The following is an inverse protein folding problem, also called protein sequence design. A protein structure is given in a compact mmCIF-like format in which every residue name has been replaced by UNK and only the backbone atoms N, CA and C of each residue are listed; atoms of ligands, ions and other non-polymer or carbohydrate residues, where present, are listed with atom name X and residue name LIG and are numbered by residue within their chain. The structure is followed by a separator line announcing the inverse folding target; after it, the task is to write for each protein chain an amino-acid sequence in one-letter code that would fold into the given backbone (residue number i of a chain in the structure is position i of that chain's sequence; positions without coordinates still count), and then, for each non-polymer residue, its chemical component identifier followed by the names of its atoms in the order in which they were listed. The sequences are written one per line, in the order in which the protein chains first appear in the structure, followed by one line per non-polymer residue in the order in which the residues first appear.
data_IF_432965849846
#
_entry.id   IF_432965849846
#
_cell.length_a   1.000
_cell.length_b   1.000
_cell.length_c   1.000
_cell.angle_alpha   90.00
_cell.angle_beta   90.00
_cell.angle_gamma   90.00
#
_symmetry.space_group_name_H-M   'P 1'
#
loop_
_entity.id
_entity.type
_entity.pdbx_description
1 polymer ?
#
# COMPACT_ATOMS: atom_id res chain seq x y z
N UNK A 1 -43.05 -1.13 -14.32
CA UNK A 1 -42.85 -1.06 -15.22
C UNK A 1 -43.11 -2.75 -15.64
N UNK A 2 -43.50 -3.70 -16.27
CA UNK A 2 -42.98 -4.96 -16.39
C UNK A 2 -41.99 -5.53 -17.41
N UNK A 3 -41.79 -6.43 -17.07
CA UNK A 3 -40.43 -7.25 -17.85
C UNK A 3 -40.77 -6.82 -19.15
N UNK A 4 -41.71 -6.96 -19.95
CA UNK A 4 -41.99 -6.79 -21.18
C UNK A 4 -41.56 -5.77 -21.80
N UNK A 5 -42.52 -4.47 -21.36
CA UNK A 5 -42.03 -3.15 -20.59
C UNK A 5 -40.63 -2.57 -21.34
N UNK A 6 -39.95 -3.50 -20.43
CA UNK A 6 -38.32 -3.27 -20.22
C UNK A 6 -37.89 -3.66 -21.71
N UNK A 7 -38.14 -5.05 -21.59
CA UNK A 7 -37.33 -5.69 -22.83
C UNK A 7 -37.71 -4.68 -24.51
N UNK A 8 -38.89 -4.35 -24.66
CA UNK A 8 -39.01 -3.49 -25.47
C UNK A 8 -38.33 -2.19 -26.00
N UNK A 9 -38.48 -1.21 -24.14
CA UNK A 9 -37.34 0.29 -23.96
C UNK A 9 -36.13 -0.30 -24.77
N UNK A 10 -35.59 -1.41 -23.55
CA UNK A 10 -34.38 -1.59 -23.92
C UNK A 10 -34.16 -1.64 -25.71
N UNK A 11 -34.61 -2.82 -26.20
CA UNK A 11 -34.72 -2.99 -27.51
C UNK A 11 -34.83 -1.63 -28.30
N UNK A 12 -35.41 -0.81 -28.31
CA UNK A 12 -35.60 0.59 -28.83
C UNK A 12 -34.77 1.62 -29.01
N UNK A 13 -34.01 1.03 -27.89
CA UNK A 13 -32.74 2.39 -27.23
C UNK A 13 -32.04 1.83 -28.24
N UNK A 14 -31.76 0.50 -28.02
CA UNK A 14 -30.60 -0.13 -28.75
C UNK A 14 -30.43 -0.20 -30.28
N UNK A 15 -32.23 0.29 -30.82
CA UNK A 15 -32.53 0.59 -32.40
C UNK A 15 -32.36 -0.40 -33.07
N UNK A 16 -32.92 -1.80 -32.41
CA UNK A 16 -32.72 -3.01 -32.82
C UNK A 16 -34.29 -3.04 -33.21
N UNK A 17 -34.77 -3.96 -34.78
CA UNK A 17 -35.99 -4.87 -34.32
C UNK A 17 -35.99 -5.98 -33.98
N UNK A 18 -37.04 -6.84 -33.73
CA UNK A 18 -37.59 -7.85 -33.14
C UNK A 18 -36.69 -9.40 -33.44
N UNK A 19 -36.42 -9.17 -34.50
CA UNK A 19 -35.76 -10.26 -35.39
C UNK A 19 -33.87 -9.85 -35.41
N UNK A 20 -33.60 -8.87 -34.93
CA UNK A 20 -32.17 -8.57 -34.70
C UNK A 20 -32.09 -9.05 -33.05
N UNK A 21 -32.74 -8.86 -32.26
CA UNK A 21 -32.70 -9.23 -30.64
C UNK A 21 -33.41 -10.65 -30.77
N UNK A 22 -34.00 -11.36 -31.74
CA UNK A 22 -34.23 -12.81 -32.18
C UNK A 22 -32.20 -13.47 -31.81
N UNK A 23 -31.93 -12.54 -33.12
CA UNK A 23 -30.48 -13.23 -33.84
C UNK A 23 -29.51 -13.18 -32.48
N UNK A 24 -29.63 -11.80 -31.98
CA UNK A 24 -28.52 -11.88 -30.38
C UNK A 24 -28.76 -12.39 -29.48
N UNK A 25 -30.34 -12.87 -29.21
CA UNK A 25 -30.46 -13.95 -28.15
C UNK A 25 -30.63 -15.41 -28.58
N UNK A 26 -30.36 -15.84 -29.66
CA UNK A 26 -29.99 -17.17 -30.24
C UNK A 26 -31.76 -17.99 -29.84
N UNK A 27 -32.67 -17.10 -30.34
CA UNK A 27 -34.26 -17.54 -30.09
C UNK A 27 -34.67 -17.38 -31.56
N UNK A 28 -36.08 -17.83 -31.72
CA UNK A 28 -37.13 -17.64 -32.44
C UNK A 28 -37.54 -16.16 -32.35
N UNK A 29 -37.89 -15.40 -33.49
CA UNK A 29 -38.09 -13.77 -33.94
C UNK A 29 -39.65 -14.17 -33.10
N UNK A 30 -40.44 -15.33 -32.46
CA UNK A 30 -42.06 -15.68 -32.35
C UNK A 30 -41.21 -15.66 -30.78
N UNK A 31 -40.87 -16.62 -30.18
CA UNK A 31 -39.97 -16.04 -28.84
C UNK A 31 -39.99 -14.62 -28.27
N UNK A 32 -39.29 -14.01 -29.15
CA UNK A 32 -39.08 -12.31 -28.59
C UNK A 32 -40.57 -11.89 -28.40
N UNK A 33 -41.18 -11.78 -29.89
CA UNK A 33 -42.51 -11.47 -29.62
C UNK A 33 -43.68 -11.92 -28.80
N UNK A 34 -43.51 -13.15 -27.94
CA UNK A 34 -44.28 -13.62 -27.06
C UNK A 34 -43.69 -12.61 -25.63
N UNK A 35 -42.47 -12.59 -25.68
CA UNK A 35 -41.65 -11.75 -24.46
C UNK A 35 -42.26 -10.50 -24.62
N UNK A 36 -41.84 -9.65 -25.46
CA UNK A 36 -42.64 -8.30 -25.56
C UNK A 36 -44.14 -8.07 -25.37
N UNK A 37 -45.13 -9.07 -25.56
CA UNK A 37 -47.08 -9.40 -25.71
C UNK A 37 -47.04 -9.49 -24.12
N UNK A 38 -46.28 -9.90 -23.12
CA UNK A 38 -46.20 -10.95 -21.57
C UNK A 38 -47.18 -12.08 -22.22
N UNK A 39 -46.69 -12.52 -23.03
CA UNK A 39 -47.77 -13.90 -22.79
C UNK A 39 -46.67 -15.15 -22.41
N UNK A 40 -45.14 -15.06 -22.89
CA UNK A 40 -44.27 -15.99 -22.00
C UNK A 40 -43.52 -15.25 -21.32
N UNK A 41 -42.70 -15.92 -20.39
CA UNK A 41 -41.77 -15.47 -19.95
C UNK A 41 -40.87 -15.73 -20.23
N UNK A 42 -39.30 -15.57 -20.43
CA UNK A 42 -37.72 -15.85 -20.81
C UNK A 42 -37.52 -16.67 -19.23
N UNK A 43 -37.45 -17.83 -19.54
CA UNK A 43 -36.67 -18.48 -18.61
C UNK A 43 -35.44 -17.92 -17.64
N UNK A 44 -34.79 -17.68 -16.92
CA UNK A 44 -33.95 -17.94 -16.50
C UNK A 44 -32.43 -17.60 -16.76
N UNK A 45 -31.66 -18.45 -17.83
CA UNK A 45 -30.79 -18.60 -18.20
C UNK A 45 -31.14 -17.34 -19.39
N UNK A 46 -32.29 -17.09 -20.27
CA UNK A 46 -32.59 -15.83 -21.88
C UNK A 46 -32.73 -14.45 -19.89
N UNK A 47 -33.23 -14.33 -19.05
CA UNK A 47 -32.94 -13.27 -18.15
C UNK A 47 -31.53 -12.81 -17.90
N UNK A 48 -30.95 -13.37 -17.78
CA UNK A 48 -29.00 -13.58 -18.12
C UNK A 48 -28.44 -12.97 -18.97
N UNK A 49 -28.97 -13.44 -20.39
CA UNK A 49 -28.37 -13.07 -21.24
C UNK A 49 -29.21 -11.38 -21.38
N UNK A 50 -30.17 -11.33 -21.50
CA UNK A 50 -30.86 -10.37 -21.71
C UNK A 50 -29.88 -9.08 -20.64
N UNK A 51 -30.00 -8.94 -19.97
CA UNK A 51 -29.00 -8.53 -18.60
C UNK A 51 -27.58 -8.37 -19.38
N UNK A 52 -26.89 -9.16 -19.93
CA UNK A 52 -25.66 -8.78 -20.52
C UNK A 52 -25.69 -8.03 -21.77
N UNK A 53 -26.75 -8.99 -22.91
CA UNK A 53 -26.96 -7.79 -23.60
C UNK A 53 -27.07 -6.02 -24.16
N UNK A 54 -28.35 -5.64 -23.03
CA UNK A 54 -28.63 -4.90 -23.09
C UNK A 54 -27.92 -3.97 -21.47
N UNK A 55 -26.57 -4.26 -21.29
CA UNK A 55 -25.75 -4.00 -20.01
C UNK A 55 -26.60 -3.01 -18.68
N UNK A 56 -27.74 -4.56 -18.29
CA UNK A 56 -28.46 -3.66 -17.30
C UNK A 56 -28.28 -4.72 -16.08
N UNK A 57 -28.45 -4.78 -14.75
CA UNK A 57 -28.71 -5.81 -14.03
C UNK A 57 -30.24 -6.47 -13.91
N UNK A 58 -29.62 -8.05 -13.59
CA UNK A 58 -31.34 -8.98 -13.54
C UNK A 58 -32.05 -8.43 -13.00
N UNK A 59 -32.04 -7.67 -11.40
CA UNK A 59 -32.57 -6.90 -10.70
C UNK A 59 -33.63 -6.12 -11.23
N UNK A 60 -32.79 -4.84 -12.71
CA UNK A 60 -33.11 -4.19 -13.17
C UNK A 60 -34.65 -4.55 -14.18
N UNK A 61 -34.48 -5.94 -14.71
CA UNK A 61 -35.41 -6.62 -15.30
C UNK A 61 -36.41 -7.32 -15.01
N UNK A 62 -36.22 -7.78 -13.54
CA UNK A 62 -37.10 -8.55 -12.61
C UNK A 62 -38.03 -7.73 -11.82
N UNK A 63 -37.61 -6.39 -10.95
CA UNK A 63 -38.67 -6.07 -10.14
C UNK A 63 -39.52 -5.04 -10.37
N UNK A 64 -40.65 -4.63 -10.53
CA UNK A 64 -41.74 -3.76 -10.66
C UNK A 64 -41.81 -2.48 -10.40
N UNK A 65 -40.71 -2.50 -9.90
CA UNK A 65 -40.64 -0.76 -8.83
C UNK A 65 -39.54 0.21 -10.05
N UNK A 66 -40.00 1.32 -9.77
CA UNK A 66 -39.01 2.57 -10.77
C UNK A 66 -38.04 2.67 -10.35
N UNK A 67 -37.00 1.80 -10.39
CA UNK A 67 -35.63 2.22 -10.07
C UNK A 67 -34.95 2.69 -11.55
N UNK A 68 -34.18 3.57 -10.74
CA UNK A 68 -33.41 4.47 -12.47
C UNK A 68 -32.58 3.13 -13.48
N UNK A 69 -32.41 3.55 -13.97
CA UNK A 69 -31.68 2.18 -15.00
C UNK A 69 -30.49 2.28 -14.62
N UNK A 70 -29.94 1.25 -13.53
CA UNK A 70 -28.67 0.68 -13.03
C UNK A 70 -28.06 0.42 -14.42
N UNK A 71 -27.55 0.85 -15.29
CA UNK A 71 -26.70 0.39 -15.87
C UNK A 71 -25.47 -0.21 -16.04
N UNK A 72 -25.45 -1.43 -16.01
CA UNK A 72 -23.53 -2.46 -15.52
C UNK A 72 -22.72 -1.56 -16.50
N UNK A 73 -21.93 -0.38 -15.93
CA UNK A 73 -20.63 0.14 -16.58
C UNK A 73 -20.21 -0.89 -16.73
N UNK A 74 -19.91 -1.76 -18.07
CA UNK A 74 -19.05 -2.73 -18.70
C UNK A 74 -17.30 -2.51 -18.42
N UNK A 75 -16.91 -1.78 -17.47
CA UNK A 75 -15.62 -1.78 -16.77
C UNK A 75 -15.95 -2.49 -15.61
N UNK A 76 -17.05 -3.44 -15.43
CA UNK A 76 -16.95 -4.52 -13.84
C UNK A 76 -15.34 -5.47 -14.05
N UNK A 77 -14.42 -5.09 -14.07
CA UNK A 77 -13.70 -5.92 -13.29
C UNK A 77 -13.90 -6.39 -11.98
N UNK A 78 -14.18 -7.31 -11.76
CA UNK A 78 -14.79 -8.07 -11.10
C UNK A 78 -14.41 -7.55 -9.41
N UNK A 79 -15.09 -6.68 -8.67
CA UNK A 79 -14.40 -5.55 -7.67
C UNK A 79 -14.11 -6.37 -6.41
N UNK A 80 -13.47 -6.99 -6.18
CA UNK A 80 -12.81 -8.49 -5.33
C UNK A 80 -13.43 -8.09 -3.96
N UNK A 81 -15.00 -8.17 -3.62
CA UNK A 81 -15.35 -8.56 -1.53
C UNK A 81 -14.28 -9.13 -1.16
N UNK A 82 -13.78 -8.51 -0.01
CA UNK A 82 -13.29 -8.72 0.83
C UNK A 82 -14.58 -9.24 1.95
N UNK A 83 -14.66 -10.63 2.43
CA UNK A 83 -15.73 -11.49 3.08
C UNK A 83 -15.18 -10.59 4.71
N UNK A 84 -15.75 -11.41 6.02
CA UNK A 84 -15.57 -11.12 7.47
C UNK A 84 -14.64 -12.05 7.44
N UNK A 85 -14.38 -13.36 6.99
CA UNK A 85 -13.24 -14.30 7.37
C UNK A 85 -11.91 -13.84 6.76
N UNK A 86 -11.99 -13.83 5.51
CA UNK A 86 -10.99 -12.78 4.82
C UNK A 86 -10.22 -11.22 5.66
N UNK A 87 -11.08 -10.64 5.35
CA UNK A 87 -10.97 -9.68 6.44
C UNK A 87 -10.08 -9.68 8.04
N UNK A 88 -10.72 -10.62 8.85
CA UNK A 88 -10.59 -11.03 9.90
C UNK A 88 -8.53 -11.96 9.95
N UNK A 89 -8.64 -12.57 9.08
CA UNK A 89 -6.88 -12.91 8.36
C UNK A 89 -6.38 -12.76 8.05
N UNK A 90 -6.84 -11.70 7.32
CA UNK A 90 -5.55 -10.46 6.95
C UNK A 90 -5.09 -9.53 8.12
N UNK A 91 -5.90 -9.22 9.34
CA UNK A 91 -5.74 -9.04 10.52
C UNK A 91 -4.82 -9.10 11.09
N UNK A 92 -5.49 -11.04 11.35
CA UNK A 92 -5.07 -11.52 12.03
C UNK A 92 -3.53 -11.72 11.29
N UNK A 93 -2.93 -12.07 10.21
CA UNK A 93 -1.45 -12.27 9.95
C UNK A 93 -0.81 -11.43 10.32
N UNK A 94 -1.30 -10.08 9.67
CA UNK A 94 -1.16 -8.59 9.96
C UNK A 94 -0.47 -8.74 11.19
N UNK A 95 -1.00 -8.81 12.19
CA UNK A 95 -0.33 -8.84 13.64
C UNK A 95 0.68 -9.51 13.41
N UNK A 96 0.57 -10.91 13.29
CA UNK A 96 1.38 -11.94 13.24
C UNK A 96 2.99 -11.34 12.89
N UNK A 97 2.68 -10.66 11.54
CA UNK A 97 3.66 -10.38 10.39
C UNK A 97 4.51 -8.92 11.03
N UNK A 98 3.74 -7.93 11.67
CA UNK A 98 3.88 -7.23 12.51
C UNK A 98 5.45 -7.26 13.52
N UNK A 99 5.33 -8.31 14.38
CA UNK A 99 6.23 -8.45 15.07
C UNK A 99 7.40 -9.12 14.39
N UNK A 100 7.38 -9.89 13.09
CA UNK A 100 8.56 -10.67 12.55
C UNK A 100 8.98 -9.33 11.86
N UNK A 101 8.78 -8.10 10.92
CA UNK A 101 9.00 -7.44 10.84
C UNK A 101 9.51 -6.38 12.13
N UNK A 102 9.27 -6.23 12.96
CA UNK A 102 9.88 -5.31 13.88
C UNK A 102 11.16 -6.49 14.39
N UNK A 103 11.34 -7.48 14.44
CA UNK A 103 12.54 -8.32 14.44
C UNK A 103 13.59 -7.90 13.62
N UNK A 104 13.24 -8.39 12.59
CA UNK A 104 13.97 -8.20 11.28
C UNK A 104 14.42 -6.70 11.39
N UNK A 105 13.49 -5.73 11.78
CA UNK A 105 14.71 -4.33 11.51
C UNK A 105 15.52 -4.32 12.46
N UNK A 106 14.85 -4.74 14.34
CA UNK A 106 15.88 -4.30 14.57
C UNK A 106 17.24 -5.50 14.65
N UNK A 107 16.98 -5.97 14.27
CA UNK A 107 18.04 -7.42 13.32
C UNK A 107 19.39 -6.25 12.90
N UNK A 108 18.68 -5.92 11.74
CA UNK A 108 19.57 -4.75 10.89
C UNK A 108 20.28 -3.94 11.82
N UNK A 109 19.28 -3.50 12.77
CA UNK A 109 19.80 -1.76 13.79
C UNK A 109 21.43 -2.42 14.41
N UNK A 110 21.06 -3.90 14.80
CA UNK A 110 22.38 -4.29 16.19
C UNK A 110 23.13 -5.51 15.20
N UNK A 111 22.94 -5.70 14.22
CA UNK A 111 24.14 -6.08 12.84
C UNK A 111 25.41 -5.16 13.18
N UNK A 112 25.19 -4.19 13.60
CA UNK A 112 26.57 -3.13 13.41
C UNK A 112 27.15 -2.78 14.86
N UNK A 113 26.48 -3.36 16.06
CA UNK A 113 27.58 -3.55 17.30
C UNK A 113 28.30 -4.80 17.42
N UNK A 114 28.15 -5.98 17.14
CA UNK A 114 29.59 -6.51 17.04
C UNK A 114 30.89 -6.05 16.64
N UNK A 115 30.81 -5.62 15.64
CA UNK A 115 31.58 -4.80 14.43
C UNK A 115 32.28 -3.44 15.58
N UNK A 116 31.45 -2.73 16.22
CA UNK A 116 31.84 -1.55 16.59
C UNK A 116 32.63 -2.29 18.14
N UNK A 117 31.83 -3.05 18.74
CA UNK A 117 32.75 -3.75 20.10
C UNK A 117 34.01 -4.54 20.05
N UNK A 118 33.41 -5.45 18.47
CA UNK A 118 35.01 -6.21 18.73
C UNK A 118 36.77 -5.24 18.12
N UNK A 119 35.98 -4.17 17.34
CA UNK A 119 37.25 -3.40 17.10
C UNK A 119 37.65 -2.36 18.55
N UNK A 120 37.09 -1.90 19.77
CA UNK A 120 37.11 -1.75 20.55
C UNK A 120 37.98 -2.06 21.58
N UNK A 121 37.54 -3.78 21.58
CA UNK A 121 37.89 -4.73 22.26
C UNK A 121 39.41 -5.17 21.66
N UNK A 122 39.65 -4.63 20.35
CA UNK A 122 41.06 -4.88 19.56
C UNK A 122 41.89 -3.87 20.31
N UNK A 123 41.29 -3.07 20.58
CA UNK A 123 42.29 -1.89 20.53
C UNK A 123 43.16 -1.95 22.83
N UNK A 124 41.92 -2.61 23.07
CA UNK A 124 42.48 -2.46 24.38
C UNK A 124 43.16 -3.76 24.78
N UNK A 125 42.76 -4.96 24.07
CA UNK A 125 43.31 -6.33 24.37
C UNK A 125 44.06 -6.70 23.26
N UNK A 126 45.46 -7.07 24.29
CA UNK A 126 46.59 -7.44 22.86
C UNK A 126 45.97 -8.87 22.29
N UNK A 127 44.93 -9.49 22.52
CA UNK A 127 44.84 -10.91 21.80
C UNK A 127 44.43 -11.18 20.51
N UNK A 128 43.89 -9.85 20.08
CA UNK A 128 42.80 -9.42 18.61
C UNK A 128 43.54 -8.81 17.48
N UNK A 129 44.19 -9.21 16.90
CA UNK A 129 44.36 -7.44 15.85
C UNK A 129 43.24 -7.22 15.27
N UNK A 130 43.49 -6.24 15.09
CA UNK A 130 42.26 -5.32 14.41
C UNK A 130 42.14 -5.84 13.61
N UNK A 131 42.52 -6.30 12.28
CA UNK A 131 42.17 -6.99 10.79
C UNK A 131 41.22 -8.01 11.25
N UNK A 132 41.80 -8.82 12.05
CA UNK A 132 40.75 -9.86 12.47
C UNK A 132 39.34 -9.60 13.15
N UNK A 133 39.52 -8.96 14.09
CA UNK A 133 38.22 -8.10 14.89
C UNK A 133 37.46 -7.40 13.79
N UNK A 134 37.99 -6.39 12.85
CA UNK A 134 37.31 -6.23 11.92
C UNK A 134 36.50 -6.74 11.16
N UNK A 135 37.64 -8.27 10.55
CA UNK A 135 36.81 -9.75 9.56
C UNK A 135 36.07 -9.98 10.12
N UNK A 136 35.68 -10.41 11.57
CA UNK A 136 34.72 -11.00 12.26
C UNK A 136 33.04 -10.20 12.20
N UNK A 137 33.81 -9.04 12.69
CA UNK A 137 32.89 -8.33 12.73
C UNK A 137 31.85 -8.15 11.67
N UNK A 138 32.69 -7.80 10.49
CA UNK A 138 32.00 -7.29 9.17
C UNK A 138 31.24 -9.11 8.65
N UNK A 139 32.05 -10.25 8.82
CA UNK A 139 31.08 -11.54 9.05
C UNK A 139 29.72 -11.28 9.88
N UNK A 140 30.27 -11.14 10.70
CA UNK A 140 28.97 -11.24 12.07
C UNK A 140 27.47 -9.59 11.34
N UNK A 141 28.15 -9.14 10.77
CA UNK A 141 27.30 -7.88 10.54
C UNK A 141 26.57 -8.55 8.74
N UNK A 142 27.27 -9.05 7.93
CA UNK A 142 26.30 -9.92 7.08
C UNK A 142 25.44 -11.34 7.04
N UNK A 143 25.80 -11.87 8.27
CA UNK A 143 24.98 -13.01 8.87
C UNK A 143 23.68 -12.43 9.21
N UNK A 144 23.70 -11.14 10.30
CA UNK A 144 22.40 -10.78 10.62
C UNK A 144 21.67 -9.84 9.90
N UNK A 145 22.41 -9.46 9.06
CA UNK A 145 21.59 -8.81 7.71
C UNK A 145 20.56 -9.73 6.77
N UNK A 146 21.71 -10.75 6.37
CA UNK A 146 20.95 -12.23 5.63
C UNK A 146 19.73 -12.77 6.03
N UNK A 147 20.04 -13.32 7.93
CA UNK A 147 18.76 -13.48 8.73
C UNK A 147 17.40 -12.23 8.58
N UNK A 148 17.65 -11.20 8.79
CA UNK A 148 16.78 -10.22 8.91
C UNK A 148 16.10 -10.17 7.34
N UNK A 149 17.08 -10.06 5.84
CA UNK A 149 16.43 -10.39 4.68
C UNK A 149 15.21 -11.51 4.72
N UNK A 150 15.96 -12.50 5.21
CA UNK A 150 15.44 -13.72 4.91
C UNK A 150 14.30 -13.66 5.94
N UNK A 151 13.21 -12.94 6.97
CA UNK A 151 12.50 -12.80 7.75
C UNK A 151 11.96 -11.30 7.10
N UNK A 152 12.41 -10.73 6.04
CA UNK A 152 11.26 -10.31 5.52
C UNK A 152 10.80 -10.84 3.79
N UNK A 153 11.72 -11.17 3.73
CA UNK A 153 11.03 -12.22 2.28
C UNK A 153 10.21 -13.19 2.76
N UNK A 154 10.36 -13.37 3.63
CA UNK A 154 9.42 -14.48 4.06
C UNK A 154 8.12 -14.04 4.63
N UNK A 155 7.77 -12.95 4.97
CA UNK A 155 6.82 -12.42 5.43
C UNK A 155 6.45 -11.56 4.06
N UNK A 156 7.26 -11.04 3.66
CA UNK A 156 6.50 -10.15 1.72
C UNK A 156 5.68 -11.49 0.80
N UNK A 157 6.31 -12.65 0.59
CA UNK A 157 5.94 -13.87 0.00
C UNK A 157 4.46 -14.52 0.62
N UNK A 158 4.19 -14.13 1.85
CA UNK A 158 2.82 -14.39 2.78
C UNK A 158 1.72 -13.57 2.65
N UNK A 159 2.19 -12.58 1.78
CA UNK A 159 1.54 -11.38 1.59
C UNK A 159 -0.03 -11.44 0.01
N UNK A 160 1.35 -12.29 -0.30
CA UNK A 160 0.71 -12.70 -1.96
C UNK A 160 -0.78 -12.65 -2.13
N UNK A 161 -1.14 -12.95 -1.40
CA UNK A 161 -3.36 -13.61 -1.71
C UNK A 161 -3.88 -12.32 -1.31
N UNK A 162 -3.51 -11.30 -0.25
CA UNK A 162 -3.62 -9.85 -0.27
C UNK A 162 -3.07 -8.75 -0.87
N UNK A 163 -2.57 -8.91 -1.82
CA UNK A 163 -1.43 -8.42 -2.58
C UNK A 163 -2.58 -7.22 -3.56
N UNK A 164 -3.79 -7.82 -3.74
CA UNK A 164 -4.80 -6.91 -3.97
C UNK A 164 -5.57 -5.74 -3.48
N UNK A 165 -5.31 -6.09 -1.99
CA UNK A 165 -5.73 -4.78 -1.15
C UNK A 165 -4.73 -3.65 -1.31
N UNK A 166 -3.69 -3.58 -1.68
CA UNK A 166 -2.92 -2.78 -2.10
C UNK A 166 -2.89 -2.01 -3.39
N UNK A 167 -3.45 -2.91 -4.52
CA UNK A 167 -3.24 -2.92 -5.99
C UNK A 167 -4.16 -2.84 -6.68
N UNK A 168 -5.63 -3.26 -5.83
CA UNK A 168 -7.14 -3.29 -7.32
C UNK A 168 -8.04 -2.87 -6.40
N UNK A 169 -9.41 -2.22 -6.94
CA UNK A 169 -9.88 -1.68 -6.13
C UNK A 169 -10.78 -2.43 -5.45
N UNK A 170 -11.60 -2.59 -4.02
CA UNK A 170 -12.06 -4.02 -3.42
C UNK A 170 -13.27 -3.28 -2.58
N UNK A 171 -13.96 -4.33 -2.47
CA UNK A 171 -15.29 -3.94 -2.19
C UNK A 171 -15.14 -4.52 -0.77
N UNK A 172 -16.02 -4.05 0.16
CA UNK A 172 -15.92 -4.62 2.09
C UNK A 172 -17.25 -5.18 1.89
N UNK A 173 -17.42 -6.58 2.17
CA UNK A 173 -19.20 -6.74 2.79
C UNK A 173 -19.49 -6.45 3.83
N UNK A 174 -21.19 -6.16 4.07
CA UNK A 174 -21.98 -6.26 5.55
C UNK A 174 -21.30 -6.47 6.38
N UNK A 175 -20.90 -6.17 7.28
CA UNK A 175 -20.65 -5.65 8.61
C UNK A 175 -18.78 -5.88 8.47
N UNK A 176 -18.03 -5.87 7.93
CA UNK A 176 -16.72 -6.00 7.75
C UNK A 176 -16.47 -4.39 8.25
N UNK A 177 -16.87 -3.96 7.96
CA UNK A 177 -16.66 -2.23 8.00
C UNK A 177 -16.72 -1.87 9.67
N UNK A 178 -18.02 -2.44 9.87
CA UNK A 178 -18.00 -2.44 11.91
C UNK A 178 -17.14 -3.16 12.77
N UNK A 179 -16.90 -4.86 12.60
CA UNK A 179 -15.63 -5.05 12.88
C UNK A 179 -14.60 -4.69 12.61
N UNK A 180 -13.77 -4.00 11.80
CA UNK A 180 -12.70 -3.80 11.75
C UNK A 180 -12.90 -2.15 12.97
N UNK A 181 -14.04 -1.23 12.42
CA UNK A 181 -13.86 0.22 13.20
C UNK A 181 -14.32 -0.42 14.86
N UNK A 182 -14.75 -1.39 15.37
CA UNK A 182 -14.80 -1.61 16.65
C UNK A 182 -13.20 -2.17 17.38
N UNK A 183 -12.36 -3.16 16.00
CA UNK A 183 -11.43 -3.37 16.59
C UNK A 183 -10.36 -1.79 16.30
N UNK A 184 -10.50 -1.28 15.56
CA UNK A 184 -9.43 0.26 15.53
C UNK A 184 -9.71 1.00 16.96
N UNK A 185 -11.46 0.94 17.39
CA UNK A 185 -11.63 1.66 18.38
C UNK A 185 -10.65 0.69 19.79
N UNK A 186 -11.11 -0.46 19.62
CA UNK A 186 -10.06 -1.11 21.09
C UNK A 186 -8.38 -0.61 20.89
N UNK A 187 -8.68 -0.69 19.78
CA UNK A 187 -6.92 -0.39 19.61
C UNK A 187 -6.12 0.36 19.50
N UNK A 188 -6.76 2.13 19.62
CA UNK A 188 -6.55 3.18 19.75
C UNK A 188 -5.54 3.35 20.59
N UNK A 189 -6.32 3.13 22.15
CA UNK A 189 -5.39 3.95 23.52
C UNK A 189 -3.94 3.09 23.63
N UNK A 190 -3.99 1.46 22.70
CA UNK A 190 -2.30 0.94 22.80
C UNK A 190 -1.62 1.44 21.63
N UNK A 191 -2.56 1.88 20.60
CA UNK A 191 -1.74 2.81 19.56
C UNK A 191 -0.78 4.01 20.16
N UNK A 192 -1.45 4.41 20.54
CA UNK A 192 -1.08 5.85 20.89
C UNK A 192 -0.15 5.69 22.54
N UNK A 193 -0.74 4.94 23.34
CA UNK A 193 0.51 4.68 24.15
C UNK A 193 1.70 4.22 23.64
N UNK A 194 1.71 3.42 22.73
CA UNK A 194 2.82 2.52 21.97
C UNK A 194 3.77 3.67 20.96
N UNK A 195 3.08 4.56 20.54
CA UNK A 195 3.34 5.98 19.71
C UNK A 195 4.57 6.72 21.16
N UNK A 196 3.89 7.20 22.18
CA UNK A 196 4.38 8.17 23.02
C UNK A 196 5.72 6.90 23.69
N UNK A 197 5.25 6.16 24.23
CA UNK A 197 6.50 5.33 24.25
C UNK A 197 7.67 5.41 23.58
N UNK A 198 7.48 4.82 22.10
CA UNK A 198 8.46 4.46 21.21
C UNK A 198 9.26 5.76 21.11
N UNK A 199 8.11 7.27 20.79
CA UNK A 199 8.84 8.50 20.71
C UNK A 199 9.52 8.83 21.54
N UNK A 200 9.50 8.33 23.12
CA UNK A 200 10.14 8.45 24.33
C UNK A 200 11.26 7.98 24.14
N UNK A 201 11.39 6.74 23.53
CA UNK A 201 12.49 5.99 23.83
C UNK A 201 13.69 6.55 22.99
N UNK A 202 13.05 6.53 21.28
CA UNK A 202 13.96 7.01 20.21
C UNK A 202 14.59 8.77 20.98
N UNK A 203 13.96 9.52 21.45
CA UNK A 203 14.58 11.00 21.85
C UNK A 203 15.55 10.49 23.29
N UNK A 204 15.02 9.89 24.06
CA UNK A 204 16.16 9.81 24.69
C UNK A 204 17.19 8.77 24.34
N UNK A 205 17.40 8.06 23.72
CA UNK A 205 18.20 6.71 22.79
C UNK A 205 19.75 7.45 23.08
N UNK A 206 20.01 8.86 22.33
CA UNK A 206 21.74 9.58 22.31
C UNK A 206 22.13 9.48 23.60
N UNK A 207 21.26 9.34 25.07
CA UNK A 207 21.89 9.92 26.19
C UNK A 207 22.86 9.37 26.94
N UNK A 208 22.61 7.77 26.87
CA UNK A 208 24.04 6.93 26.99
C UNK A 208 25.47 7.38 26.20
N UNK A 209 25.54 7.64 24.91
CA UNK A 209 26.51 8.32 24.13
C UNK A 209 26.78 9.74 24.46
N UNK A 210 26.07 10.50 24.94
CA UNK A 210 26.07 11.78 25.44
C UNK A 210 26.88 11.74 26.95
N UNK A 211 26.59 10.94 27.60
CA UNK A 211 27.18 10.30 29.27
C UNK A 211 28.81 9.82 28.93
N UNK A 212 28.84 8.83 27.75
CA UNK A 212 29.90 8.68 27.58
C UNK A 212 30.88 9.27 26.57
N UNK A 213 30.86 10.44 26.04
CA UNK A 213 31.24 11.48 25.70
C UNK A 213 32.48 12.19 26.51
N UNK A 214 31.43 12.74 27.85
CA UNK A 214 32.23 13.02 29.01
C UNK A 214 32.91 11.97 29.42
N UNK A 215 33.18 10.72 29.23
CA UNK A 215 34.31 9.75 29.57
C UNK A 215 35.52 10.07 28.75
N UNK A 216 36.75 10.07 29.14
CA UNK A 216 38.00 9.93 28.32
C UNK A 216 38.66 8.42 27.52
N UNK A 217 37.18 7.68 27.72
CA UNK A 217 37.80 6.25 27.33
C UNK A 217 36.52 5.76 26.53
N UNK A 218 37.57 5.47 25.05
CA UNK A 218 37.31 5.26 24.04
C UNK A 218 36.10 3.82 23.36
N UNK A 219 36.72 3.01 24.48
CA UNK A 219 36.10 1.73 24.65
C UNK A 219 34.31 1.66 25.23
N UNK A 220 34.56 2.95 26.34
CA UNK A 220 33.09 3.01 27.25
C UNK A 220 32.91 3.40 26.08
N UNK A 221 33.20 4.64 25.48
CA UNK A 221 32.23 5.70 24.35
C UNK A 221 31.27 4.57 23.47
N UNK A 222 31.99 3.12 22.65
CA UNK A 222 31.71 2.38 21.68
C UNK A 222 30.60 1.48 23.04
N UNK A 223 30.41 1.41 23.92
CA UNK A 223 29.86 0.65 25.12
C UNK A 223 28.13 1.31 24.93
N UNK A 224 28.26 2.76 25.27
CA UNK A 224 27.38 3.52 25.09
C UNK A 224 26.81 3.72 23.28
N UNK A 225 27.23 3.80 22.97
CA UNK A 225 26.83 4.25 21.27
C UNK A 225 26.17 2.41 21.01
N UNK A 226 26.64 1.27 21.22
CA UNK A 226 26.04 0.35 21.01
C UNK A 226 24.71 0.12 21.87
N UNK A 227 24.67 0.59 23.48
CA UNK A 227 23.22 0.95 24.14
C UNK A 227 22.69 1.72 23.27
N UNK A 228 23.10 2.95 22.98
CA UNK A 228 22.03 3.52 21.90
C UNK A 228 21.61 3.22 20.67
N UNK A 229 22.09 2.61 20.09
CA UNK A 229 21.45 1.54 19.03
C UNK A 229 19.99 0.82 19.46
N UNK A 230 20.41 -0.11 20.23
CA UNK A 230 19.52 -0.91 20.75
C UNK A 230 18.17 -0.25 21.59
N UNK A 231 18.38 0.79 22.25
CA UNK A 231 17.31 2.01 22.40
C UNK A 231 16.70 2.03 21.27
N UNK A 232 17.48 2.81 20.10
CA UNK A 232 16.72 3.22 19.38
C UNK A 232 15.80 2.33 18.65
N UNK A 233 16.38 0.72 18.21
CA UNK A 233 16.10 -0.46 17.97
C UNK A 233 14.64 -1.25 18.36
N UNK A 234 14.97 -0.43 20.04
CA UNK A 234 13.49 -1.15 20.14
C UNK A 234 12.54 0.06 20.11
N UNK A 235 12.68 1.02 20.20
CA UNK A 235 11.15 1.93 19.66
C UNK A 235 11.42 1.76 18.78
N UNK A 236 11.96 1.89 17.72
CA UNK A 236 11.76 1.41 15.99
C UNK A 236 10.71 -0.45 15.63
N UNK A 237 10.98 -0.90 16.95
CA UNK A 237 10.26 -1.98 16.76
C UNK A 237 9.04 -1.54 17.23
N UNK A 238 8.62 -0.95 18.89
CA UNK A 238 7.20 -0.91 18.99
C UNK A 238 6.89 0.21 17.94
N UNK A 239 7.56 1.26 16.96
CA UNK A 239 6.41 1.77 16.11
C UNK A 239 6.09 1.08 15.02
N UNK A 240 7.26 0.02 14.47
CA UNK A 240 6.34 -1.27 13.56
C UNK A 240 5.38 -1.95 14.42
N UNK A 241 5.69 -2.73 15.32
CA UNK A 241 4.55 -3.53 15.80
C UNK A 241 3.30 -2.66 15.96
N UNK A 242 3.29 -1.59 16.44
CA UNK A 242 1.80 -0.24 16.45
C UNK A 242 1.45 -0.13 14.88
N UNK A 243 2.32 0.46 14.33
CA UNK A 243 2.09 0.85 12.87
C UNK A 243 1.57 0.27 12.33
N UNK A 244 1.96 -1.07 11.38
CA UNK A 244 1.73 -2.19 10.68
C UNK A 244 0.07 -2.69 11.37
N UNK A 245 0.22 -2.61 12.58
CA UNK A 245 -1.89 -3.27 12.63
C UNK A 245 -2.39 -1.66 12.47
N UNK A 246 -2.22 -0.91 13.05
CA UNK A 246 -3.33 0.18 12.70
C UNK A 246 -3.29 0.59 11.24
N UNK A 247 -2.41 0.92 10.40
CA UNK A 247 -2.15 0.39 8.69
C UNK A 247 -3.41 -0.36 8.33
N UNK A 248 -3.15 -1.79 8.85
CA UNK A 248 -3.99 -2.71 8.31
C UNK A 248 -5.26 -2.42 8.51
N UNK A 249 -6.12 -2.01 9.44
CA UNK A 249 -7.48 -1.56 9.48
C UNK A 249 -7.65 -0.28 9.03
N UNK A 250 -6.86 0.86 8.62
CA UNK A 250 -7.26 1.64 7.70
C UNK A 250 -7.12 1.07 6.00
N UNK A 251 -6.63 0.55 5.73
CA UNK A 251 -6.35 -0.18 4.25
C UNK A 251 -7.85 -0.70 4.41
N UNK A 252 -8.15 -1.51 5.07
CA UNK A 252 -9.50 -2.47 5.09
C UNK A 252 -11.20 -1.17 5.08
N UNK A 253 -10.79 -0.43 6.25
CA UNK A 253 -11.86 1.11 6.08
C UNK A 253 -11.39 2.22 5.07
N UNK A 254 -10.14 2.07 4.26
CA UNK A 254 -10.11 3.48 3.23
C UNK A 254 -9.91 4.88 3.71
N UNK A 255 -9.32 4.51 5.04
CA UNK A 255 -9.21 5.78 5.82
C UNK A 255 -7.94 6.29 5.79
N UNK A 256 -7.93 7.91 5.87
CA UNK A 256 -6.10 8.47 5.99
C UNK A 256 -5.79 8.56 4.37
N UNK A 257 -4.40 7.62 4.53
CA UNK A 257 -3.30 8.08 3.16
C UNK A 257 -4.10 6.48 2.48
N UNK A 258 -4.97 6.04 2.85
CA UNK A 258 -5.65 4.80 1.78
C UNK A 258 -7.34 5.00 1.46
N UNK A 259 -7.66 6.28 1.28
CA UNK A 259 -8.19 6.72 0.83
C UNK A 259 -8.21 6.47 -0.80
N UNK A 260 -9.36 6.20 -1.95
CA UNK A 260 -9.14 6.40 -3.35
C UNK A 260 -8.71 7.54 -3.71
N UNK A 261 -9.25 8.85 -3.00
CA UNK A 261 -8.68 9.95 -3.32
C UNK A 261 -7.46 9.74 -3.34
N UNK A 262 -7.22 10.09 -2.27
CA UNK A 262 -5.46 10.08 -1.61
C UNK A 262 -4.51 9.06 -2.47
N UNK A 263 -4.92 7.64 -2.66
CA UNK A 263 -3.84 6.99 -3.53
C UNK A 263 -3.70 7.67 -4.92
N UNK A 264 -5.23 8.05 -5.86
CA UNK A 264 -4.83 8.41 -6.85
C UNK A 264 -3.81 10.15 -6.70
N UNK A 265 -4.06 10.58 -5.65
CA UNK A 265 -3.37 11.67 -5.64
C UNK A 265 -1.67 11.58 -5.57
N UNK A 266 -1.60 10.37 -4.51
CA UNK A 266 -0.09 9.90 -4.76
C UNK A 266 0.41 9.55 -5.96
N UNK A 267 -0.11 8.58 -6.74
CA UNK A 267 -0.21 8.36 -8.05
C UNK A 267 0.56 9.46 -8.90
N UNK A 268 -0.30 10.09 -8.92
CA UNK A 268 -0.01 11.46 -9.82
C UNK A 268 1.49 12.33 -9.45
N UNK A 269 1.13 12.60 -8.12
CA UNK A 269 2.52 13.08 -6.95
C UNK A 269 3.71 12.29 -7.71
N UNK A 270 3.91 10.88 -7.81
CA UNK A 270 5.26 10.13 -7.56
C UNK A 270 5.39 10.04 -9.41
N UNK A 271 4.10 10.25 -10.58
CA UNK A 271 4.25 10.10 -11.84
C UNK A 271 4.98 11.72 -11.74
N UNK A 272 4.81 12.61 -11.86
CA UNK A 272 5.24 13.98 -11.65
C UNK A 272 6.60 14.08 -10.94
N UNK A 273 6.79 13.58 -9.97
CA UNK A 273 8.05 13.65 -9.60
C UNK A 273 9.13 12.77 -10.46
N UNK A 274 8.64 11.54 -10.58
CA UNK A 274 9.47 10.59 -11.91
C UNK A 274 9.93 11.27 -12.66
N UNK A 275 9.20 12.08 -13.68
CA UNK A 275 9.04 12.72 -15.23
C UNK A 275 10.09 13.91 -14.37
N UNK A 276 9.46 14.61 -13.27
CA UNK A 276 11.03 15.69 -13.12
C UNK A 276 12.34 15.52 -13.03
N UNK A 277 12.66 14.36 -12.11
CA UNK A 277 13.54 14.36 -11.65
C UNK A 277 14.34 13.64 -13.03
N UNK A 278 13.70 12.73 -13.93
CA UNK A 278 14.18 12.25 -15.12
C UNK A 278 14.67 13.36 -16.07
N UNK A 279 13.86 14.28 -16.33
CA UNK A 279 14.13 15.82 -16.94
C UNK A 279 15.30 16.41 -16.24
N UNK A 280 15.25 16.79 -14.77
CA UNK A 280 16.60 17.06 -14.54
C UNK A 280 18.16 16.53 -14.66
N UNK A 281 17.94 15.02 -14.70
CA UNK A 281 19.47 14.13 -14.56
C UNK A 281 19.29 14.49 -16.39
N UNK A 282 18.33 14.21 -17.10
CA UNK A 282 18.47 14.70 -18.63
C UNK A 282 19.22 16.14 -18.94
N UNK A 283 18.53 16.96 -18.52
CA UNK A 283 19.58 18.63 -18.13
C UNK A 283 21.04 18.43 -18.09
N UNK A 284 20.87 18.09 -16.54
CA UNK A 284 22.36 17.55 -16.19
C UNK A 284 23.09 16.64 -17.47
N UNK A 285 22.77 16.08 -17.69
CA UNK A 285 24.03 14.64 -18.69
C UNK A 285 24.00 15.43 -19.82
N UNK A 286 22.70 16.42 -20.76
CA UNK A 286 23.19 17.22 -21.80
C UNK A 286 23.84 18.49 -21.55
N UNK A 287 23.70 19.25 -20.42
CA UNK A 287 24.93 20.07 -20.32
C UNK A 287 26.61 19.80 -19.97
N UNK A 288 26.04 19.02 -19.46
CA UNK A 288 27.50 18.35 -19.08
C UNK A 288 28.73 17.55 -20.16
N UNK A 289 27.97 16.70 -20.70
CA UNK A 289 28.30 16.47 -22.03
C UNK A 289 28.67 17.49 -23.30
N UNK A 290 28.06 18.30 -23.55
CA UNK A 290 28.07 19.58 -24.35
C UNK A 290 28.79 20.69 -23.91
N UNK A 291 29.00 20.55 -22.46
CA UNK A 291 30.28 21.75 -22.29
C UNK A 291 31.30 21.02 -21.26
N UNK A 292 31.58 19.84 -20.79
CA UNK A 292 32.54 18.89 -20.79
C UNK A 292 32.79 19.33 -19.07
N UNK A 293 32.10 20.52 -18.63
CA UNK A 293 32.23 21.35 -17.51
C UNK A 293 31.44 20.91 -16.16
N UNK A 294 31.64 19.39 -16.14
CA UNK A 294 30.81 18.62 -14.73
C UNK A 294 31.58 19.69 -13.39
N UNK A 295 32.44 20.14 -13.26
CA UNK A 295 32.89 20.95 -12.08
C UNK A 295 31.49 22.42 -11.90
N UNK A 296 31.00 22.50 -12.72
CA UNK A 296 29.66 23.57 -12.42
C UNK A 296 28.52 23.33 -12.75
N UNK A 297 28.44 21.79 -13.64
CA UNK A 297 26.88 21.61 -13.84
C UNK A 297 26.17 20.56 -13.03
N UNK A 298 27.20 20.84 -12.02
CA UNK A 298 26.33 20.26 -10.89
C UNK A 298 25.27 21.15 -10.04
N UNK A 299 25.46 22.24 -10.18
CA UNK A 299 24.17 23.52 -9.72
C UNK A 299 22.93 22.76 -10.22
N UNK A 300 22.57 22.37 -11.11
CA UNK A 300 22.13 21.57 -12.11
C UNK A 300 21.15 21.10 -10.44
N UNK A 301 21.75 20.47 -9.67
CA UNK A 301 20.92 19.69 -8.59
C UNK A 301 19.95 20.36 -7.22
N UNK A 302 21.11 21.33 -6.63
CA UNK A 302 20.49 22.44 -5.58
C UNK A 302 19.08 23.42 -6.37
N UNK A 303 19.41 23.85 -7.37
CA UNK A 303 17.83 24.22 -8.38
C UNK A 303 17.03 23.66 -8.39
N UNK A 304 17.22 22.22 -9.33
CA UNK A 304 16.29 20.92 -8.97
C UNK A 304 15.45 21.04 -8.30
N UNK A 305 16.23 20.95 -6.72
CA UNK A 305 15.73 20.83 -5.46
C UNK A 305 14.54 21.52 -4.75
N UNK A 306 14.39 22.76 -5.04
CA UNK A 306 14.44 24.25 -4.78
C UNK A 306 13.22 24.33 -5.73
N UNK A 307 13.04 24.45 -7.05
CA UNK A 307 12.05 23.76 -8.08
C UNK A 307 11.28 22.55 -7.84
N UNK A 308 11.66 22.11 -7.35
CA UNK A 308 10.66 20.49 -7.21
C UNK A 308 9.73 21.20 -6.16
N UNK A 309 10.05 21.57 -4.77
CA UNK A 309 8.75 22.01 -3.95
C UNK A 309 7.71 23.16 -4.74
N UNK A 310 8.47 24.04 -5.86
CA UNK A 310 7.74 25.20 -6.22
C UNK A 310 5.91 23.79 -7.11
N UNK A 311 6.81 23.30 -7.76
CA UNK A 311 6.14 22.40 -9.38
C UNK A 311 5.18 21.80 -8.29
N UNK A 312 5.49 20.70 -7.02
CA UNK A 312 4.58 20.30 -6.21
C UNK A 312 3.39 21.14 -5.53
N UNK A 313 4.00 22.42 -5.19
CA UNK A 313 2.61 23.78 -4.45
C UNK A 313 1.66 23.17 -5.48
N UNK A 314 2.54 23.75 -7.51
CA UNK A 314 1.45 24.34 -7.86
C UNK A 314 0.71 23.27 -8.62
N UNK A 315 0.97 21.63 -8.87
CA UNK A 315 0.40 20.47 -8.85
C UNK A 315 -0.80 20.14 -8.01
N UNK A 316 -0.77 20.56 -6.51
CA UNK A 316 -1.35 20.38 -5.48
C UNK A 316 -2.35 21.36 -5.60
N UNK A 317 -2.59 22.80 -6.22
CA UNK A 317 -3.42 23.18 -6.81
C UNK A 317 -4.64 22.75 -7.83
N UNK A 318 -3.98 22.12 -8.32
CA UNK A 318 -4.48 21.94 -9.68
C UNK A 318 -5.59 20.59 -9.40
N UNK A 319 -4.79 19.20 -8.32
CA UNK A 319 -5.23 18.32 -7.63
C UNK A 319 -6.51 18.72 -7.00
N UNK A 320 -6.89 19.62 -6.11
CA UNK A 320 -7.44 19.90 -5.35
C UNK A 320 -9.08 20.36 -5.68
N UNK A 321 -9.15 21.07 -7.04
CA UNK A 321 -9.85 21.85 -7.76
C UNK A 321 -10.67 20.76 -8.10
N UNK A 322 -10.31 19.45 -8.51
CA UNK A 322 -11.41 18.69 -9.47
C UNK A 322 -12.81 17.98 -8.24
N UNK A 323 -12.68 18.34 -7.06
CA UNK A 323 -14.07 17.72 -6.28
C UNK A 323 -14.75 18.76 -5.94
#
# INVERSE_FOLDING_TARGET
MILADKIIRLRKRNGWSQEELAAKMNVSRQAVSKWEAAQTTPDLEKILQLGNLFGVTTDYLLKDEMEDEEFTDETDIPVKRITLSQADHFLKWRKSASVKIAVATFLCVIAVIPLLLLGAVSEVALSISENVAGGIGLVSLFVFVAVAVAIFLHCGFKNAPYDFIDKEPFETEYGVTGMVKERQKEYRPVYVRSNMIATGICILSPVPLLVGAFTENEFLIVIMLAITLLLAGIGAGIFIIAGVRWASMQKLLKEGEYTPQEIRKSYIKETIATAYWLSATAIYLAWSFLTNAWETTWIVWPVAGVLFAGVMAICRLFTDKKD
#
